data_IF_507679144985
#
_entry.id   IF_507679144985
#
_cell.length_a   1.000
_cell.length_b   1.000
_cell.length_c   1.000
_cell.angle_alpha   90.00
_cell.angle_beta   90.00
_cell.angle_gamma   90.00
#
_symmetry.space_group_name_H-M   'P 1'
#
loop_
_entity.id
_entity.type
_entity.pdbx_description
1 polymer ?
#
# COMPACT_ATOMS: atom_id res chain seq x y z
N UNK A 1 8.37 4.19 18.28
CA UNK A 1 7.55 4.11 17.48
C UNK A 1 5.94 4.00 17.63
N UNK A 2 5.39 3.08 18.62
CA UNK A 2 3.77 2.52 18.78
C UNK A 2 3.08 4.36 18.77
N UNK A 3 3.14 5.43 18.98
CA UNK A 3 2.82 6.29 19.15
C UNK A 3 2.87 7.25 17.94
N UNK A 4 3.48 6.56 16.69
CA UNK A 4 3.52 7.45 15.70
C UNK A 4 2.33 7.46 14.82
N UNK A 5 1.64 8.22 14.43
CA UNK A 5 0.35 8.22 13.62
C UNK A 5 0.67 8.24 11.92
N UNK A 6 -0.27 8.19 10.97
CA UNK A 6 -0.57 8.18 9.72
C UNK A 6 -0.01 9.98 9.33
N UNK A 7 -0.85 10.83 10.02
CA UNK A 7 -0.54 12.32 10.08
C UNK A 7 0.72 12.57 10.20
N UNK A 8 2.08 12.07 11.18
CA UNK A 8 3.28 12.36 11.42
C UNK A 8 4.07 11.67 9.96
N UNK A 9 3.59 10.53 9.49
CA UNK A 9 4.15 10.19 7.91
C UNK A 9 3.79 11.22 7.12
N UNK A 10 2.43 11.52 6.90
CA UNK A 10 1.99 12.66 5.62
C UNK A 10 2.83 14.17 6.01
N UNK A 11 3.03 14.82 7.25
CA UNK A 11 3.79 15.71 7.87
C UNK A 11 5.47 15.59 7.14
N UNK A 12 5.92 14.07 7.17
CA UNK A 12 6.79 13.92 6.82
C UNK A 12 7.23 13.54 5.28
N UNK A 13 6.34 13.46 4.75
CA UNK A 13 6.57 13.16 2.97
C UNK A 13 6.45 14.61 3.00
N UNK A 14 5.38 15.76 2.97
CA UNK A 14 5.49 17.00 2.92
C UNK A 14 6.41 17.70 3.36
N UNK A 15 7.30 17.54 4.25
CA UNK A 15 8.36 17.88 4.29
C UNK A 15 9.58 17.42 3.23
N UNK A 16 9.67 16.35 3.22
CA UNK A 16 10.93 15.84 2.33
C UNK A 16 10.47 16.73 0.77
N UNK A 17 8.87 16.86 0.21
CA UNK A 17 9.03 17.63 -0.81
C UNK A 17 9.41 18.83 -1.02
N UNK A 18 9.37 19.49 -0.14
CA UNK A 18 10.20 20.94 -0.10
C UNK A 18 11.23 20.86 -0.09
N UNK A 19 12.13 19.88 0.05
CA UNK A 19 13.49 19.73 -0.33
C UNK A 19 14.03 18.94 -1.24
N UNK A 20 13.05 18.48 -1.84
CA UNK A 20 12.97 17.85 -3.30
C UNK A 20 12.18 18.31 -4.27
N UNK A 21 12.15 19.73 -4.85
CA UNK A 21 11.19 20.22 -5.56
C UNK A 21 11.12 19.63 -6.78
N UNK A 22 12.12 18.85 -7.18
CA UNK A 22 11.81 18.18 -8.58
C UNK A 22 11.25 16.86 -8.39
N UNK A 23 10.82 16.31 -6.92
CA UNK A 23 9.85 15.33 -6.72
C UNK A 23 8.19 15.11 -6.90
N UNK A 24 8.33 15.31 -8.18
CA UNK A 24 6.72 15.50 -8.63
C UNK A 24 5.63 14.49 -8.47
N UNK A 25 5.95 13.34 -8.43
CA UNK A 25 5.15 12.25 -8.24
C UNK A 25 5.50 11.58 -6.94
N UNK A 26 4.57 11.24 -6.54
CA UNK A 26 4.28 9.68 -5.39
C UNK A 26 4.48 8.92 -5.45
N UNK A 27 4.83 7.57 -4.92
CA UNK A 27 4.35 6.26 -5.11
C UNK A 27 4.64 5.81 -3.65
N UNK A 28 3.61 5.30 -3.42
CA UNK A 28 3.07 4.20 -2.01
C UNK A 28 2.70 3.23 -2.44
N UNK A 29 2.73 2.48 -1.10
CA UNK A 29 2.88 0.64 -1.05
C UNK A 29 2.21 0.65 -0.07
N UNK A 30 0.85 0.09 0.19
CA UNK A 30 -0.05 -0.72 1.07
C UNK A 30 -0.39 0.61 2.39
N UNK A 31 0.19 1.01 3.18
CA UNK A 31 0.29 1.83 4.38
C UNK A 31 0.92 2.87 3.50
N UNK A 32 1.97 3.00 3.13
CA UNK A 32 2.32 4.25 2.29
C UNK A 32 1.48 5.03 0.90
N UNK A 33 0.95 3.90 0.64
CA UNK A 33 -0.53 4.11 -0.25
C UNK A 33 -1.42 5.30 0.48
N UNK A 34 -1.86 4.77 1.77
CA UNK A 34 -2.49 5.89 2.30
C UNK A 34 -2.28 7.56 2.64
N UNK A 35 -0.52 7.40 3.20
CA UNK A 35 -0.01 8.01 3.18
C UNK A 35 0.45 9.09 2.25
N UNK A 36 0.94 8.45 1.18
CA UNK A 36 0.43 9.01 0.00
C UNK A 36 -0.58 9.88 -0.74
N UNK A 37 -1.78 9.68 -0.14
CA UNK A 37 -3.04 9.85 -0.73
C UNK A 37 -3.19 11.23 0.21
N UNK A 38 -2.74 10.81 1.37
CA UNK A 38 -3.50 11.93 2.26
C UNK A 38 -2.24 13.16 2.01
N UNK A 39 -1.25 13.08 1.22
CA UNK A 39 0.17 14.02 0.86
C UNK A 39 -0.65 14.93 0.03
N UNK A 40 -1.00 13.52 -1.19
CA UNK A 40 -1.69 13.98 -2.86
C UNK A 40 -2.61 14.92 -2.47
N UNK A 41 -3.35 15.52 -1.31
CA UNK A 41 -4.25 16.32 -0.97
C UNK A 41 -4.07 17.32 0.10
N UNK A 42 -2.60 17.64 0.49
CA UNK A 42 -2.31 18.70 0.96
C UNK A 42 -1.31 19.08 -0.23
N UNK A 43 -0.34 19.01 -1.29
CA UNK A 43 0.53 19.61 -2.10
C UNK A 43 0.79 18.84 -3.40
N UNK A 44 0.46 20.13 -4.22
CA UNK A 44 0.45 20.26 -5.83
C UNK A 44 1.71 19.17 -6.42
N UNK A 45 0.95 17.96 -6.72
CA UNK A 45 1.55 16.64 -7.80
C UNK A 45 1.22 16.52 -9.08
N UNK A 46 2.38 15.97 -10.08
CA UNK A 46 2.06 15.91 -11.19
C UNK A 46 1.68 14.36 -10.94
N UNK A 47 1.46 13.55 -10.81
CA UNK A 47 0.99 12.18 -10.37
C UNK A 47 1.10 11.53 -9.21
N UNK A 48 0.44 10.64 -9.11
CA UNK A 48 0.48 9.81 -7.86
C UNK A 48 0.02 7.64 -8.09
N UNK A 49 1.02 7.56 -7.47
CA UNK A 49 0.95 5.94 -8.06
C UNK A 49 0.99 5.16 -6.54
N UNK A 50 -0.64 4.53 -6.43
CA UNK A 50 -0.79 3.27 -5.44
C UNK A 50 -0.43 2.24 -5.92
N UNK A 51 0.33 1.44 -5.01
CA UNK A 51 0.76 0.16 -5.05
C UNK A 51 -0.29 -0.73 -4.13
N UNK A 52 -0.96 -1.60 -4.48
CA UNK A 52 -1.51 -2.44 -3.30
C UNK A 52 -2.06 -1.67 -1.97
N UNK A 53 -2.16 -0.45 -2.58
CA UNK A 53 -2.62 0.58 -1.47
C UNK A 53 -3.70 0.28 -0.72
N UNK A 54 -3.76 0.32 0.71
CA UNK A 54 -4.61 0.80 1.58
C UNK A 54 -5.74 1.85 1.03
N UNK A 55 -6.72 1.03 0.80
CA UNK A 55 -7.91 1.41 0.37
C UNK A 55 -8.34 3.30 0.34
N UNK A 56 -9.50 3.42 -0.72
CA UNK A 56 -10.25 4.99 0.00
C UNK A 56 -10.77 4.85 0.90
N UNK A 57 -11.68 3.32 1.10
CA UNK A 57 -12.71 2.91 2.28
C UNK A 57 -12.07 2.28 3.35
N UNK A 58 -10.76 2.04 3.56
CA UNK A 58 -9.66 1.67 4.73
C UNK A 58 -9.75 0.35 4.49
N UNK A 59 -8.76 -0.29 5.66
CA UNK A 59 -8.97 -1.40 5.90
C UNK A 59 -9.50 -2.90 6.56
N UNK A 60 -10.68 -1.98 6.82
CA UNK A 60 -11.85 -2.95 8.14
C UNK A 60 -12.48 -3.68 7.56
N UNK A 61 -12.86 -3.69 6.27
CA UNK A 61 -13.30 -5.05 5.33
C UNK A 61 -12.23 -6.08 4.95
N UNK A 62 -11.19 -5.56 4.38
CA UNK A 62 -9.76 -6.30 4.10
C UNK A 62 -9.71 -7.12 5.80
N UNK A 63 -9.15 -6.08 6.51
CA UNK A 63 -8.82 -6.69 8.12
C UNK A 63 -9.54 -7.96 8.77
N UNK A 64 -10.73 -7.84 8.23
CA UNK A 64 -11.69 -8.56 8.48
C UNK A 64 -11.74 -9.91 8.18
N UNK A 65 -11.48 -9.68 6.58
CA UNK A 65 -11.41 -11.19 5.89
C UNK A 65 -10.05 -11.61 6.55
N UNK A 66 -8.54 -11.19 6.37
CA UNK A 66 -7.64 -11.35 6.94
C UNK A 66 -7.63 -12.02 8.72
N UNK A 67 -8.42 -11.58 9.62
CA UNK A 67 -8.40 -11.91 10.52
C UNK A 67 -9.42 -13.53 10.87
N UNK A 68 -10.71 -13.76 9.79
CA UNK A 68 -11.12 -14.76 9.56
C UNK A 68 -9.88 -15.80 9.17
N UNK A 69 -8.96 -15.48 8.78
CA UNK A 69 -8.24 -16.89 7.55
C UNK A 69 -7.21 -16.91 9.33
N UNK A 70 -6.97 -16.55 9.59
CA UNK A 70 -6.04 -16.23 11.06
C UNK A 70 -6.05 -15.69 12.32
N UNK A 71 -7.06 -16.13 12.66
CA UNK A 71 -7.70 -15.58 14.16
C UNK A 71 -7.00 -15.77 15.34
N UNK A 72 -6.28 -16.83 15.38
CA UNK A 72 -5.08 -17.10 16.92
C UNK A 72 -4.14 -15.93 16.33
N UNK A 73 -3.11 -15.75 15.46
CA UNK A 73 -2.71 -14.89 14.88
C UNK A 73 -2.75 -13.89 15.23
N UNK A 74 -3.92 -12.57 14.68
CA UNK A 74 -4.20 -11.27 15.13
C UNK A 74 -5.01 -11.31 16.05
N UNK A 75 -5.44 -12.43 17.46
CA UNK A 75 -5.28 -12.26 18.45
C UNK A 75 -4.32 -11.68 19.26
N UNK A 76 -3.15 -12.79 18.95
CA UNK A 76 -1.55 -12.30 19.51
C UNK A 76 -1.11 -11.46 19.44
N UNK A 77 -1.40 -11.03 17.76
CA UNK A 77 -0.95 -9.77 17.73
C UNK A 77 -1.59 -8.67 18.35
N UNK A 78 -2.98 -8.33 18.35
CA UNK A 78 -3.32 -7.09 19.25
C UNK A 78 -3.12 -7.60 20.80
N UNK A 79 -3.01 -8.69 21.39
CA UNK A 79 -2.38 -8.18 22.60
C UNK A 79 -0.93 -7.89 23.17
N UNK A 80 -0.03 -8.02 21.94
CA UNK A 80 1.42 -7.75 21.68
C UNK A 80 1.12 -6.14 21.55
N UNK A 81 0.25 -5.73 20.58
CA UNK A 81 0.48 -4.71 20.06
C UNK A 81 1.55 -4.19 18.81
N UNK A 82 1.54 -5.96 17.99
CA UNK A 82 2.67 -5.63 17.68
C UNK A 82 2.31 -6.76 16.00
N UNK A 83 2.37 -5.82 15.00
CA UNK A 83 2.40 -6.08 13.68
C UNK A 83 3.66 -6.95 12.67
N UNK A 84 4.58 -7.06 13.85
CA UNK A 84 5.94 -8.22 13.40
C UNK A 84 5.40 -9.04 13.76
N UNK A 85 5.03 -9.28 14.44
CA UNK A 85 4.28 -10.86 15.35
C UNK A 85 3.48 -11.46 14.20
N UNK A 86 3.11 -10.69 13.43
CA UNK A 86 2.07 -11.51 12.52
C UNK A 86 3.09 -12.17 11.31
N UNK A 87 3.54 -11.11 10.30
CA UNK A 87 4.75 -11.67 9.34
C UNK A 87 5.71 -12.37 9.59
N UNK A 88 6.22 -12.66 11.28
CA UNK A 88 6.99 -13.50 10.95
C UNK A 88 6.98 -15.29 11.26
N UNK A 89 5.62 -15.00 10.78
CA UNK A 89 4.91 -16.64 10.77
C UNK A 89 5.09 -16.50 9.41
N UNK A 90 5.64 -17.58 8.44
CA UNK A 90 5.59 -17.83 7.05
C UNK A 90 4.54 -18.44 6.21
N UNK A 91 3.40 -18.89 7.45
CA UNK A 91 1.69 -19.49 7.31
C UNK A 91 1.25 -18.49 6.78
N UNK A 92 1.22 -16.90 7.97
CA UNK A 92 0.77 -15.79 7.45
C UNK A 92 1.59 -15.48 6.37
N UNK A 93 2.99 -15.20 6.16
CA UNK A 93 3.27 -14.47 5.22
C UNK A 93 2.65 -14.60 3.92
N UNK A 94 3.12 -16.14 3.72
CA UNK A 94 2.33 -17.03 2.66
C UNK A 94 1.09 -16.57 2.03
N UNK A 95 0.53 -16.74 2.78
CA UNK A 95 -1.74 -16.79 2.94
C UNK A 95 -1.87 -15.92 2.87
N UNK A 96 -1.43 -14.34 3.34
CA UNK A 96 -1.77 -12.69 3.84
C UNK A 96 -0.96 -12.40 2.28
N UNK A 97 0.28 -11.64 1.96
CA UNK A 97 1.35 -11.24 1.60
C UNK A 97 1.52 -11.69 0.44
N UNK A 98 1.75 -12.68 0.42
CA UNK A 98 2.07 -13.34 -1.12
C UNK A 98 1.50 -14.16 -1.85
N UNK A 99 1.96 -14.14 -3.70
CA UNK A 99 1.20 -15.23 -4.37
C UNK A 99 1.79 -16.57 -4.26
N UNK A 100 0.75 -17.68 -4.43
CA UNK A 100 1.31 -19.12 -4.29
C UNK A 100 2.33 -19.33 -5.30
N UNK A 101 2.54 -18.46 -6.25
CA UNK A 101 3.64 -18.73 -6.68
C UNK A 101 5.15 -17.90 -6.65
N UNK A 102 4.98 -17.52 -5.39
CA UNK A 102 6.34 -16.76 -4.86
C UNK A 102 7.54 -17.98 -4.55
N UNK A 103 8.62 -17.89 -4.70
CA UNK A 103 9.31 -18.93 -4.12
C UNK A 103 9.91 -18.73 -2.84
N UNK A 104 10.00 -19.87 -1.59
CA UNK A 104 9.95 -19.74 -0.48
C UNK A 104 11.37 -19.07 -0.11
N UNK A 105 12.35 -18.92 -0.80
CA UNK A 105 13.47 -17.81 -0.50
C UNK A 105 13.04 -16.42 -0.16
N UNK A 106 11.81 -15.92 -1.15
CA UNK A 106 11.59 -14.69 -1.67
C UNK A 106 11.12 -14.09 0.14
N UNK A 107 10.35 -15.40 0.57
CA UNK A 107 9.20 -14.53 1.54
C UNK A 107 10.13 -14.94 3.04
N UNK A 108 11.06 -16.13 2.99
CA UNK A 108 11.97 -15.72 4.36
C UNK A 108 12.64 -14.47 4.61
N UNK A 109 13.51 -14.20 2.88
CA UNK A 109 14.44 -12.64 2.87
C UNK A 109 13.10 -11.59 3.28
N UNK A 110 11.99 -11.38 3.04
CA UNK A 110 11.35 -10.39 3.53
C UNK A 110 11.00 -10.90 5.14
N UNK A 111 10.56 -11.79 5.71
CA UNK A 111 11.07 -12.48 6.80
C UNK A 111 12.03 -11.96 7.70
N UNK A 112 12.60 -12.00 7.36
CA UNK A 112 14.26 -11.67 7.89
C UNK A 112 14.23 -10.00 8.09
N UNK A 113 13.58 -9.13 7.10
CA UNK A 113 13.83 -7.54 7.36
C UNK A 113 11.81 -7.20 8.20
N UNK A 114 11.26 -8.24 8.59
CA UNK A 114 9.95 -7.92 9.40
C UNK A 114 10.60 -6.91 10.81
N UNK A 115 10.70 -5.98 10.32
CA UNK A 115 10.81 -4.65 11.81
C UNK A 115 9.16 -4.25 12.48
N UNK A 116 9.01 -4.06 14.00
CA UNK A 116 8.04 -3.50 14.40
C UNK A 116 7.52 -2.06 13.14
N UNK A 117 6.36 -2.18 13.32
CA UNK A 117 5.28 -0.67 12.65
C UNK A 117 4.37 -0.21 13.89
N UNK A 118 4.41 1.21 13.55
CA UNK A 118 3.24 1.47 14.93
C UNK A 118 1.99 1.08 14.78
N UNK A 119 1.95 0.96 16.21
CA UNK A 119 0.53 0.51 16.12
C UNK A 119 -0.25 0.94 16.09
N UNK A 120 -0.38 2.38 16.39
CA UNK A 120 -1.43 3.59 15.81
C UNK A 120 -1.36 3.83 14.76
N UNK A 121 -0.34 3.61 13.73
CA UNK A 121 -0.38 4.24 12.29
C UNK A 121 -1.09 3.02 12.09
N UNK A 122 -1.17 1.73 11.71
CA UNK A 122 -1.63 0.39 11.40
C UNK A 122 -2.99 0.89 11.87
N UNK A 123 -3.40 1.00 12.90
CA UNK A 123 -4.57 1.19 13.57
C UNK A 123 -5.67 2.15 12.43
N UNK A 124 -5.08 2.80 12.42
CA UNK A 124 -5.27 4.58 11.55
C UNK A 124 -5.87 3.92 9.83
N UNK A 125 -4.73 3.35 9.43
CA UNK A 125 -5.65 2.64 8.16
C UNK A 125 -7.28 2.29 8.05
N UNK A 126 -7.76 1.98 9.31
CA UNK A 126 -8.97 1.61 9.53
C UNK A 126 -9.89 3.03 9.67
N UNK A 127 -9.68 4.10 10.49
CA UNK A 127 -10.17 5.02 10.84
C UNK A 127 -10.12 6.31 9.77
N UNK A 128 -8.58 6.61 9.64
CA UNK A 128 -7.96 8.15 8.78
C UNK A 128 -7.90 7.43 7.15
N UNK A 129 -8.96 8.00 6.54
CA UNK A 129 -9.65 7.98 5.28
C UNK A 129 -9.16 9.32 4.47
N UNK A 130 -8.40 8.79 3.50
CA UNK A 130 -8.38 9.86 2.05
C UNK A 130 -9.51 10.74 1.96
N UNK A 131 -9.71 11.81 1.34
CA UNK A 131 -10.39 12.25 0.16
C UNK A 131 -9.96 12.42 -0.98
N UNK A 132 -10.63 11.27 -1.86
CA UNK A 132 -10.19 11.52 -3.19
C UNK A 132 -10.11 12.85 -4.14
N UNK A 133 -11.17 13.55 -3.08
CA UNK A 133 -11.59 14.86 -4.00
C UNK A 133 -10.35 16.01 -4.03
N UNK A 134 -10.08 15.92 -2.76
CA UNK A 134 -8.69 16.56 -2.40
C UNK A 134 -7.68 16.84 -3.57
N UNK A 135 -7.21 15.58 -3.96
CA UNK A 135 -6.34 14.68 -5.14
C UNK A 135 -6.67 15.32 -6.70
N UNK A 136 -5.45 16.77 -7.22
CA UNK A 136 -5.73 17.32 -8.11
C UNK A 136 -4.93 16.88 -9.00
N UNK A 137 -4.42 15.61 -8.92
CA UNK A 137 -3.52 15.16 -9.88
C UNK A 137 -4.01 13.66 -10.58
N UNK A 138 -3.57 13.11 -12.00
CA UNK A 138 -3.56 11.80 -12.27
C UNK A 138 -3.03 11.14 -11.38
N UNK A 139 -4.20 9.60 -11.34
CA UNK A 139 -3.97 8.77 -10.22
C UNK A 139 -3.57 7.04 -11.35
N UNK A 140 -2.41 6.38 -10.76
CA UNK A 140 -2.50 5.13 -11.49
C UNK A 140 -2.53 4.11 -9.75
N UNK A 141 -3.39 3.23 -10.39
CA UNK A 141 -3.32 2.36 -9.31
C UNK A 141 -3.50 1.25 -10.00
N UNK A 142 -2.43 -0.02 -8.96
CA UNK A 142 -2.03 -0.97 -9.25
C UNK A 142 -2.33 -2.02 -8.17
N UNK A 143 -2.76 -3.43 -8.36
CA UNK A 143 -3.11 -4.30 -7.53
C UNK A 143 -2.46 -5.69 -7.65
N UNK A 144 -1.62 -6.63 -6.75
CA UNK A 144 -1.75 -7.87 -7.35
C UNK A 144 -2.98 -8.61 -7.58
N UNK A 145 -2.85 -9.66 -8.76
CA UNK A 145 -4.23 -10.53 -9.00
C UNK A 145 -4.31 -11.54 -8.10
N UNK A 146 -3.42 -11.63 -7.44
CA UNK A 146 -3.19 -12.61 -6.06
C UNK A 146 -3.50 -12.04 -4.55
N UNK A 147 -3.36 -10.57 -4.27
CA UNK A 147 -3.63 -10.05 -3.23
C UNK A 147 -4.39 -10.32 -2.23
N UNK A 148 -4.32 -11.02 -1.01
CA UNK A 148 -5.06 -11.71 -0.29
C UNK A 148 -5.57 -10.53 0.71
N UNK A 149 -4.73 -9.52 0.88
CA UNK A 149 -4.35 -8.48 1.76
C UNK A 149 -5.55 -7.69 1.11
N UNK A 150 -5.08 -6.68 0.09
CA UNK A 150 -6.08 -5.90 -0.21
C UNK A 150 -6.80 -6.29 -1.10
N UNK A 151 -8.02 -6.63 -1.31
CA UNK A 151 -8.80 -6.89 -2.42
C UNK A 151 -9.27 -6.44 -3.56
N UNK A 152 -9.05 -7.21 -4.72
CA UNK A 152 -9.24 -6.95 -6.13
C UNK A 152 -10.30 -5.47 -6.16
N UNK A 153 -10.98 -6.41 -5.78
CA UNK A 153 -12.58 -5.01 -4.82
C UNK A 153 -12.15 -3.68 -4.39
N UNK A 154 -11.25 -3.49 -3.01
CA UNK A 154 -10.90 -2.69 -2.71
C UNK A 154 -9.66 -1.85 -3.69
N UNK A 155 -9.15 -2.46 -4.31
CA UNK A 155 -8.35 -2.03 -5.52
C UNK A 155 -9.03 -1.31 -6.76
N UNK A 156 -9.95 -2.26 -7.13
CA UNK A 156 -11.25 -1.02 -8.39
C UNK A 156 -11.86 -0.29 -7.51
N UNK A 157 -12.42 -0.50 -6.35
CA UNK A 157 -13.25 0.51 -5.19
C UNK A 157 -12.69 2.21 -5.24
N UNK A 158 -10.84 1.67 -5.14
CA UNK A 158 -9.84 3.19 -5.11
C UNK A 158 -9.98 3.58 -6.59
N UNK A 159 -9.70 2.47 -7.46
CA UNK A 159 -9.47 3.40 -9.10
C UNK A 159 -10.84 4.24 -9.51
N UNK A 160 -11.73 3.28 -8.93
CA UNK A 160 -13.29 4.47 -9.29
C UNK A 160 -13.12 5.46 -8.37
N UNK A 161 -12.61 5.40 -7.16
CA UNK A 161 -12.95 7.07 -6.54
C UNK A 161 -12.25 8.28 -7.47
N UNK A 162 -10.95 7.63 -7.76
CA UNK A 162 -10.03 8.51 -8.42
C UNK A 162 -10.43 8.30 -10.05
N UNK A 163 -11.33 7.92 -9.98
CA UNK A 163 -11.96 8.49 -12.03
C UNK A 163 -10.69 7.30 -12.68
N UNK A 164 -10.51 6.50 -12.59
CA UNK A 164 -9.28 5.73 -13.33
C UNK A 164 -9.38 3.89 -13.52
N UNK A 165 -8.81 3.82 -13.69
CA UNK A 165 -8.69 1.88 -13.95
C UNK A 165 -7.77 1.16 -12.92
N UNK A 166 -8.40 -0.05 -12.66
CA UNK A 166 -7.27 -0.85 -11.60
C UNK A 166 -6.35 -1.62 -12.72
N UNK A 167 -5.29 -1.38 -12.50
CA UNK A 167 -4.61 -2.56 -13.22
C UNK A 167 -4.01 -3.69 -11.93
N UNK A 168 -3.95 -4.53 -12.62
CA UNK A 168 -3.47 -6.25 -12.10
C UNK A 168 -2.45 -6.22 -12.35
N UNK A 169 -1.32 -6.64 -11.49
CA UNK A 169 -0.02 -7.56 -11.73
C UNK A 169 -0.36 -8.95 -11.59
N UNK A 170 -0.28 -9.80 -13.30
CA UNK A 170 -0.63 -11.26 -13.10
C UNK A 170 0.72 -11.81 -11.97
N UNK A 171 -0.23 -12.49 -11.09
CA UNK A 171 0.52 -13.95 -10.51
C UNK A 171 1.56 -12.82 -8.99
N UNK A 172 0.89 -11.83 -8.55
CA UNK A 172 1.87 -11.06 -7.74
C UNK A 172 0.22 -10.86 -6.92
N UNK A 173 0.96 -11.15 -5.61
CA UNK A 173 0.10 -10.71 -4.24
C UNK A 173 0.63 -9.42 -3.66
N UNK A 174 0.46 -9.05 -2.51
CA UNK A 174 0.42 -7.47 -1.27
C UNK A 174 2.09 -7.38 -2.12
N UNK A 175 2.94 -8.09 -1.77
CA UNK A 175 4.50 -7.52 -2.06
C UNK A 175 4.57 -7.39 -3.53
N UNK A 176 3.93 -6.62 -4.90
CA UNK A 176 4.02 -6.58 -5.86
C UNK A 176 5.11 -6.29 -6.19
N UNK A 177 6.45 -5.47 -5.59
CA UNK A 177 7.74 -5.29 -6.05
C UNK A 177 8.54 -6.45 -5.61
N UNK A 178 8.79 -7.44 -4.91
CA UNK A 178 9.11 -8.54 -5.22
C UNK A 178 8.76 -9.65 -5.91
N UNK A 179 6.93 -9.58 -6.47
CA UNK A 179 6.81 -10.43 -7.09
C UNK A 179 6.18 -10.07 -8.71
N UNK A 180 5.72 -11.14 -9.50
CA UNK A 180 5.06 -10.81 -10.86
C UNK A 180 6.40 -10.43 -11.43
N UNK A 181 6.31 -9.54 -12.33
CA UNK A 181 7.01 -9.39 -14.17
C UNK A 181 7.79 -7.73 -13.50
N UNK A 182 9.29 -7.83 -12.98
CA UNK A 182 9.44 -6.39 -12.29
C UNK A 182 9.22 -5.94 -13.25
N UNK A 183 9.89 -6.21 -14.99
CA UNK A 183 9.57 -5.33 -15.87
C UNK A 183 8.51 -4.54 -16.32
N UNK A 184 7.40 -5.67 -16.30
CA UNK A 184 6.08 -4.59 -16.28
C UNK A 184 5.70 -3.76 -15.09
N UNK A 185 5.88 -3.89 -14.15
CA UNK A 185 5.64 -2.98 -13.16
C UNK A 185 6.51 -1.20 -13.24
N UNK A 186 7.69 -1.74 -13.46
CA UNK A 186 8.57 -0.66 -14.06
C UNK A 186 8.10 0.17 -15.70
N UNK A 187 7.52 -0.63 -16.24
CA UNK A 187 7.33 0.15 -17.65
C UNK A 187 5.98 0.90 -17.22
N UNK A 188 4.73 0.06 -16.21
CA UNK A 188 3.75 0.61 -16.08
C UNK A 188 3.84 2.25 -15.39
N UNK A 189 4.63 1.99 -14.40
CA UNK A 189 4.98 3.13 -13.84
C UNK A 189 5.85 4.36 -14.53
N UNK A 190 6.59 4.12 -15.63
CA UNK A 190 7.32 4.72 -15.86
C UNK A 190 6.68 5.28 -17.44
N UNK A 191 6.14 5.23 -17.65
CA UNK A 191 4.75 5.26 -19.02
C UNK A 191 4.12 6.24 -18.31
N UNK A 192 3.24 5.80 -17.37
CA UNK A 192 2.42 6.81 -16.41
C UNK A 192 3.08 8.31 -15.90
N UNK A 193 4.65 8.10 -15.36
CA UNK A 193 5.56 9.08 -15.27
C UNK A 193 5.85 10.30 -16.51
N UNK A 194 6.21 9.76 -17.74
CA UNK A 194 6.45 10.50 -18.94
C UNK A 194 5.12 10.72 -19.56
N UNK A 195 3.79 10.55 -19.14
CA UNK A 195 2.39 10.91 -19.78
C UNK A 195 2.27 12.26 -18.63
N UNK A 196 2.58 12.16 -17.39
CA UNK A 196 2.09 12.94 -16.25
C UNK A 196 3.06 13.95 -16.81
N UNK A 197 3.87 14.12 -17.07
CA UNK A 197 5.01 14.94 -16.94
C UNK A 197 4.76 15.83 -18.69
N UNK A 198 4.34 15.37 -19.74
CA UNK A 198 4.00 16.27 -20.86
C UNK A 198 2.51 16.84 -20.70
N UNK A 199 1.80 16.12 -20.00
CA UNK A 199 0.33 16.87 -19.57
C UNK A 199 -0.05 18.33 -19.06
N UNK A 200 1.50 19.15 -19.14
CA UNK A 200 1.56 20.31 -18.85
C UNK A 200 1.73 21.15 -19.62
#
# INVERSE_FOLDING_TARGET
MQSFGIEDYVDDVSRALKHFPTAEILIGHSMGGLVVQLAAGRNDLKGLVLLASSPVGGMRRDGTRMFFRHPFRFIGAMRRQSFAHLYRDAGVCRSLLFSRHTPESVIQNFMAGVEEESWRAGNQMNTLLPDPKAVNCPVLVIGGEDDFMVSAASVRATAEAYGTEAVFLPRAGHMVQLEGDPAQLAHLISDFSARVRTAN
#
